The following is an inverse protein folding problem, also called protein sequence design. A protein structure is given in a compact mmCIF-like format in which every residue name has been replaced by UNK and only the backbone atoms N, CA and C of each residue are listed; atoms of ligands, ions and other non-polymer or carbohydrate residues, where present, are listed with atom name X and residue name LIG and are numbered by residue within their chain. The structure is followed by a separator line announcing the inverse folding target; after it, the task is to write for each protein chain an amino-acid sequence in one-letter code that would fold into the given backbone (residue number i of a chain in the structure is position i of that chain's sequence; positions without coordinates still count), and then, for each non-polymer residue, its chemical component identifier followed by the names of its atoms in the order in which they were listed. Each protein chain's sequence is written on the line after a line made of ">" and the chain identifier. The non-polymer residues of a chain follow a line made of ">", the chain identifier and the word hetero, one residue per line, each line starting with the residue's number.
data_IF_564659410678
#
_entry.id   IF_564659410678
#
_cell.length_a   1.000
_cell.length_b   1.000
_cell.length_c   1.000
_cell.angle_alpha   90.00
_cell.angle_beta   90.00
_cell.angle_gamma   90.00
#
_symmetry.space_group_name_H-M   'P 1'
#
loop_
_entity.id
_entity.type
_entity.pdbx_description
1 polymer ?
#
# COMPACT_ATOMS: atom_id res chain seq x y z
N UNK A 1 -51.32 -50.63 3.49
CA UNK A 1 -50.85 -51.35 5.03
C UNK A 1 -49.48 -51.01 5.06
N UNK A 2 -49.56 -49.91 5.98
CA UNK A 2 -49.32 -50.11 7.55
C UNK A 2 -47.50 -49.52 7.46
N UNK A 3 -47.56 -48.43 7.92
CA UNK A 3 -46.72 -47.41 8.91
C UNK A 3 -45.58 -48.01 10.22
N UNK A 4 -45.38 -47.56 10.41
CA UNK A 4 -44.69 -47.30 11.59
C UNK A 4 -43.31 -48.26 12.39
N UNK A 5 -41.85 -47.52 12.66
CA UNK A 5 -41.22 -46.70 13.50
C UNK A 5 -40.07 -46.78 13.22
N UNK A 6 -38.67 -45.71 13.06
CA UNK A 6 -38.95 -44.89 14.03
C UNK A 6 -37.07 -45.86 14.86
N UNK A 7 -36.08 -44.91 14.79
CA UNK A 7 -34.89 -45.08 15.40
C UNK A 7 -34.14 -43.95 15.07
N UNK A 8 -34.09 -42.91 16.16
CA UNK A 8 -33.44 -41.61 16.44
C UNK A 8 -31.95 -41.63 16.56
N UNK A 9 -30.86 -41.21 16.11
CA UNK A 9 -29.95 -40.81 16.21
C UNK A 9 -29.74 -39.23 16.19
N UNK A 10 -29.77 -37.96 17.22
CA UNK A 10 -29.27 -36.83 17.42
C UNK A 10 -28.32 -36.63 17.57
N UNK A 11 -27.75 -36.59 16.72
CA UNK A 11 -26.14 -35.53 16.34
C UNK A 11 -26.10 -33.63 16.71
N UNK A 12 -25.88 -33.44 18.28
CA UNK A 12 -25.53 -32.56 18.34
C UNK A 12 -24.88 -31.71 17.46
N UNK A 13 -25.40 -30.43 16.97
CA UNK A 13 -24.68 -29.82 15.99
C UNK A 13 -24.34 -28.42 16.95
N UNK A 14 -23.26 -28.72 17.54
CA UNK A 14 -22.33 -27.90 18.48
C UNK A 14 -22.72 -26.66 17.97
N UNK A 15 -23.04 -25.70 19.10
CA UNK A 15 -23.11 -24.29 18.80
C UNK A 15 -21.70 -23.28 18.94
N UNK A 16 -21.08 -23.54 17.86
CA UNK A 16 -19.69 -23.08 17.65
C UNK A 16 -18.90 -21.88 17.07
N UNK A 17 -20.33 -21.32 16.39
CA UNK A 17 -20.36 -20.44 15.27
C UNK A 17 -20.28 -18.96 14.99
N UNK A 18 -20.79 -18.40 16.09
CA UNK A 18 -20.68 -16.82 16.23
C UNK A 18 -19.47 -16.22 16.92
N UNK A 19 -19.53 -16.63 18.73
CA UNK A 19 -18.32 -16.45 19.19
C UNK A 19 -17.01 -16.28 18.97
N UNK A 20 -16.86 -17.53 17.91
CA UNK A 20 -15.42 -17.59 17.27
C UNK A 20 -14.92 -16.97 16.71
N UNK A 21 -15.91 -16.93 15.81
CA UNK A 21 -15.68 -15.71 14.54
C UNK A 21 -15.77 -14.73 15.17
N UNK A 22 -16.39 -14.07 15.98
CA UNK A 22 -16.36 -12.40 16.19
C UNK A 22 -14.75 -12.35 17.14
N UNK A 23 -14.38 -13.25 17.76
CA UNK A 23 -13.39 -13.29 18.53
C UNK A 23 -12.14 -12.93 17.67
N UNK A 24 -12.09 -14.21 16.61
CA UNK A 24 -11.25 -13.92 14.89
C UNK A 24 -11.15 -12.45 15.02
N UNK A 25 -12.41 -11.99 14.08
CA UNK A 25 -12.16 -10.64 14.06
C UNK A 25 -11.57 -9.66 14.42
N UNK A 26 -12.07 -9.55 15.94
CA UNK A 26 -11.38 -8.61 16.37
C UNK A 26 -9.64 -8.84 17.02
N UNK A 27 -9.06 -9.90 17.22
CA UNK A 27 -7.91 -9.74 16.82
C UNK A 27 -7.24 -9.55 15.32
N UNK A 28 -8.02 -10.07 14.73
CA UNK A 28 -7.49 -9.72 13.02
C UNK A 28 -7.37 -7.54 13.02
N UNK A 29 -8.39 -7.73 13.61
CA UNK A 29 -8.34 -6.12 13.64
C UNK A 29 -7.28 -5.71 14.33
N UNK A 30 -6.81 -6.18 15.80
CA UNK A 30 -5.93 -5.62 16.16
C UNK A 30 -4.63 -5.80 15.69
N UNK A 31 -3.96 -7.10 14.88
CA UNK A 31 -2.96 -7.58 14.04
C UNK A 31 -3.33 -6.50 12.88
N UNK A 32 -3.95 -6.54 12.50
CA UNK A 32 -4.46 -5.06 11.24
C UNK A 32 -3.47 -4.01 11.56
N UNK A 33 -4.13 -3.56 13.26
CA UNK A 33 -3.70 -1.79 13.31
C UNK A 33 -2.40 -1.82 13.60
N UNK A 34 -1.90 -3.04 14.54
CA UNK A 34 0.07 -2.60 14.41
C UNK A 34 0.75 -2.97 13.69
N UNK A 35 0.18 -3.70 12.34
CA UNK A 35 0.95 -4.01 11.08
C UNK A 35 1.54 -2.62 10.63
N UNK A 36 -0.36 -2.11 10.66
CA UNK A 36 -0.26 -0.29 9.75
C UNK A 36 0.69 0.27 10.68
N UNK A 37 0.59 0.50 12.05
CA UNK A 37 1.60 1.07 12.83
C UNK A 37 3.04 0.78 12.24
N UNK A 38 3.25 -0.48 12.30
CA UNK A 38 4.90 -0.75 12.09
C UNK A 38 5.12 -0.56 10.52
N UNK A 39 4.56 -0.58 9.52
CA UNK A 39 4.73 -0.39 7.89
C UNK A 39 4.47 1.21 8.21
N UNK A 40 3.92 2.29 8.60
CA UNK A 40 3.81 3.51 8.32
C UNK A 40 4.97 3.45 9.20
N UNK A 41 5.62 3.25 10.20
CA UNK A 41 6.67 4.01 11.00
C UNK A 41 7.95 3.32 10.95
N UNK A 42 8.02 2.04 9.93
CA UNK A 42 9.10 0.89 9.56
C UNK A 42 10.22 2.38 9.47
N UNK A 43 11.54 1.69 9.15
CA UNK A 43 12.99 2.89 8.76
C UNK A 43 12.33 3.42 7.60
N UNK A 44 12.18 2.89 6.64
CA UNK A 44 12.22 2.97 5.30
C UNK A 44 10.54 3.34 4.62
N UNK A 45 9.88 3.51 5.57
CA UNK A 45 8.27 3.43 5.31
C UNK A 45 7.84 4.72 5.17
N UNK A 46 6.80 4.80 4.97
CA UNK A 46 5.68 5.84 4.24
C UNK A 46 6.58 7.03 5.01
N UNK A 47 6.86 7.32 6.19
CA UNK A 47 7.02 8.68 6.61
C UNK A 47 8.14 9.26 6.91
N UNK A 48 8.90 8.00 6.22
CA UNK A 48 10.42 8.37 6.37
C UNK A 48 10.55 9.16 4.66
N UNK A 49 9.65 8.86 4.19
CA UNK A 49 9.86 9.58 2.80
C UNK A 49 9.77 11.14 2.54
N UNK A 50 10.68 11.77 2.15
CA UNK A 50 10.96 13.61 2.86
C UNK A 50 10.34 14.38 1.22
N UNK A 51 10.72 13.60 0.47
CA UNK A 51 10.71 13.94 -0.73
C UNK A 51 10.53 13.14 -1.91
N UNK A 52 9.41 13.77 -3.16
CA UNK A 52 9.50 12.89 -4.35
C UNK A 52 9.69 14.00 -5.07
N UNK A 53 10.55 14.16 -6.00
CA UNK A 53 11.08 14.44 -7.20
C UNK A 53 11.09 14.42 -8.96
N UNK A 54 10.14 15.04 -9.19
CA UNK A 54 10.03 14.31 -10.97
C UNK A 54 11.02 14.84 -11.67
N UNK A 55 12.25 13.96 -12.47
CA UNK A 55 13.40 14.91 -13.21
C UNK A 55 12.40 15.67 -14.26
N UNK A 56 11.55 15.67 -14.86
CA UNK A 56 11.39 16.76 -15.84
C UNK A 56 10.91 18.36 -15.27
N UNK A 57 10.83 18.12 -13.46
CA UNK A 57 10.68 19.44 -13.58
C UNK A 57 11.78 19.81 -12.69
N UNK A 58 13.19 19.32 -12.99
CA UNK A 58 14.81 19.73 -12.52
C UNK A 58 15.62 19.59 -13.60
N UNK A 59 15.18 20.13 -14.80
CA UNK A 59 16.56 20.02 -16.45
C UNK A 59 17.46 20.56 -16.35
N UNK A 60 18.32 21.03 -14.82
CA UNK A 60 19.59 21.18 -14.63
C UNK A 60 20.22 20.03 -13.56
N UNK A 61 19.28 19.10 -13.40
CA UNK A 61 19.46 17.90 -12.66
C UNK A 61 19.74 17.97 -11.29
N UNK A 62 19.19 19.47 -11.32
CA UNK A 62 19.50 19.68 -9.48
C UNK A 62 18.49 19.09 -8.43
N UNK A 63 18.28 18.27 -7.86
CA UNK A 63 17.10 17.85 -6.72
C UNK A 63 17.43 18.80 -5.17
N UNK A 64 16.57 19.38 -5.03
CA UNK A 64 15.94 19.82 -3.27
C UNK A 64 16.91 18.84 -2.34
N UNK A 65 18.15 18.94 -1.65
CA UNK A 65 18.50 18.53 -0.82
C UNK A 65 19.22 17.16 -0.71
N UNK A 66 19.19 16.92 -2.22
CA UNK A 66 19.84 15.48 -2.67
C UNK A 66 21.19 15.73 -3.85
N UNK A 67 22.54 15.49 -2.81
CA UNK A 67 23.56 15.48 -3.97
C UNK A 67 23.83 15.10 -5.02
N UNK A 68 24.53 15.55 -6.21
CA UNK A 68 24.85 14.97 -7.02
C UNK A 68 23.39 15.49 -8.26
N UNK A 69 24.10 15.37 -9.27
CA UNK A 69 23.21 15.80 -10.36
C UNK A 69 22.75 14.48 -11.01
N UNK A 70 21.18 14.51 -11.79
CA UNK A 70 20.25 13.65 -11.54
C UNK A 70 19.60 14.17 -12.88
N UNK A 71 19.82 13.63 -14.17
CA UNK A 71 19.51 13.69 -15.50
C UNK A 71 18.77 12.57 -16.09
N UNK A 72 17.39 13.00 -16.36
CA UNK A 72 16.46 12.15 -16.86
C UNK A 72 17.27 11.58 -18.43
N UNK A 73 17.00 10.34 -18.58
CA UNK A 73 17.40 9.45 -20.17
C UNK A 73 16.63 8.50 -20.24
N UNK A 74 16.86 8.72 -21.87
CA UNK A 74 15.97 7.58 -22.89
C UNK A 74 15.43 6.06 -22.03
N UNK A 75 16.43 5.68 -21.01
CA UNK A 75 16.09 4.35 -20.70
C UNK A 75 16.72 4.36 -19.34
N UNK A 76 16.65 5.51 -18.22
CA UNK A 76 17.01 5.67 -16.90
C UNK A 76 17.52 7.09 -16.55
N UNK A 77 18.17 6.65 -15.45
CA UNK A 77 18.86 8.63 -14.83
C UNK A 77 20.30 8.57 -14.72
N UNK A 78 20.69 9.30 -15.12
CA UNK A 78 21.97 9.57 -14.95
C UNK A 78 22.69 10.20 -14.12
N UNK A 79 23.06 9.79 -13.12
CA UNK A 79 23.79 10.36 -12.01
C UNK A 79 25.46 10.28 -11.91
N UNK A 80 25.48 11.86 -11.75
CA UNK A 80 26.80 12.33 -11.72
C UNK A 80 26.94 13.01 -10.22
N UNK A 81 28.15 12.26 -9.93
CA UNK A 81 28.55 12.61 -8.48
C UNK A 81 29.73 12.95 -7.88
N UNK A 82 30.38 14.14 -7.47
CA UNK A 82 31.40 14.45 -6.86
C UNK A 82 32.19 14.02 -5.50
N UNK A 83 33.17 13.67 -5.17
CA UNK A 83 33.93 13.35 -4.19
C UNK A 83 33.30 14.02 -2.94
N UNK A 84 32.77 15.12 -3.04
CA UNK A 84 31.93 16.09 -2.08
C UNK A 84 30.45 15.61 -1.53
N UNK A 85 30.35 14.70 -2.49
CA UNK A 85 28.55 14.78 -2.43
C UNK A 85 28.32 13.56 -1.45
N UNK A 86 29.49 12.85 -1.69
CA UNK A 86 29.41 12.09 -0.51
C UNK A 86 28.65 10.41 -0.28
N UNK A 87 28.03 10.47 -1.91
CA UNK A 87 27.00 9.38 -2.14
C UNK A 87 28.04 7.94 -2.08
N UNK A 88 26.67 6.93 -1.71
CA UNK A 88 26.99 5.48 -2.03
C UNK A 88 26.44 4.91 -2.87
N UNK A 89 27.01 3.63 -3.90
CA UNK A 89 26.31 3.09 -4.82
C UNK A 89 26.11 1.94 -4.59
N UNK A 90 25.47 0.97 -4.19
CA UNK A 90 25.43 -0.21 -3.70
C UNK A 90 25.85 -0.43 -2.30
N UNK A 91 26.29 0.12 -1.23
CA UNK A 91 26.56 0.42 -0.58
C UNK A 91 28.10 0.62 -0.52
N UNK A 92 28.53 1.00 -1.15
CA UNK A 92 30.06 1.34 -1.48
C UNK A 92 30.42 2.86 -1.65
N UNK A 93 31.09 3.77 -1.39
CA UNK A 93 31.96 4.96 -1.67
C UNK A 93 31.41 5.33 -3.20
N UNK A 94 30.92 6.39 -3.74
CA UNK A 94 30.22 6.58 -5.38
C UNK A 94 31.36 8.07 -5.58
N UNK A 95 31.75 8.18 -6.82
CA UNK A 95 32.30 9.00 -7.65
C UNK A 95 32.14 9.07 -8.71
N UNK A 96 32.05 9.76 -10.25
CA UNK A 96 31.58 9.46 -11.55
C UNK A 96 30.48 9.75 -11.61
N UNK A 97 30.45 8.85 -12.95
CA UNK A 97 28.58 8.84 -13.81
C UNK A 97 28.13 7.80 -13.56
N UNK A 98 27.13 7.22 -13.07
CA UNK A 98 26.20 6.01 -13.67
C UNK A 98 24.75 6.08 -13.80
N UNK A 99 24.63 5.45 -14.87
CA UNK A 99 23.41 5.35 -15.21
C UNK A 99 22.16 4.16 -14.09
N UNK A 100 21.60 4.50 -13.50
CA UNK A 100 20.13 4.06 -12.51
C UNK A 100 19.01 3.45 -13.98
N UNK A 101 18.47 2.40 -13.38
CA UNK A 101 17.16 1.60 -14.22
C UNK A 101 16.06 2.04 -12.53
N UNK A 102 14.76 1.73 -12.25
CA UNK A 102 14.18 2.45 -11.57
C UNK A 102 14.85 0.70 -10.52
N UNK A 103 14.68 1.34 -8.83
CA UNK A 103 15.21 0.20 -8.11
C UNK A 103 13.81 -0.81 -8.54
N UNK A 104 14.40 -1.85 -7.84
CA UNK A 104 13.80 -3.17 -7.86
C UNK A 104 13.27 -3.27 -6.16
N UNK A 105 11.97 -3.33 -6.01
CA UNK A 105 11.84 -3.38 -3.96
C UNK A 105 11.58 -2.40 -3.31
N UNK A 106 11.74 -2.50 -2.27
CA UNK A 106 11.66 -2.00 -1.15
C UNK A 106 13.29 -0.73 -1.11
N UNK A 107 12.39 0.57 -0.38
CA UNK A 107 13.15 1.54 -0.08
C UNK A 107 14.53 1.37 0.52
N UNK A 108 14.57 0.42 1.41
CA UNK A 108 15.52 0.01 2.07
C UNK A 108 17.09 -0.92 0.98
N UNK A 109 16.33 -1.29 -0.59
CA UNK A 109 16.92 -1.72 -1.21
C UNK A 109 17.54 -0.68 -2.03
N UNK A 110 17.70 0.47 -2.32
CA UNK A 110 17.71 1.45 -2.83
C UNK A 110 19.23 1.56 -3.67
N UNK A 111 19.81 1.49 -5.05
CA UNK A 111 21.14 1.65 -5.04
C UNK A 111 21.69 2.28 -4.70
N UNK A 112 21.12 3.83 -4.33
CA UNK A 112 21.80 5.29 -4.04
C UNK A 112 21.79 5.13 -2.88
N UNK A 113 22.85 5.81 -2.27
CA UNK A 113 22.47 6.43 -0.86
C UNK A 113 23.21 7.87 -0.15
N UNK A 114 23.05 8.10 0.66
CA UNK A 114 23.83 9.08 1.67
C UNK A 114 23.63 8.86 2.83
N UNK A 115 25.04 8.41 3.93
CA UNK A 115 24.58 7.72 5.03
C UNK A 115 23.61 6.68 5.04
N UNK A 116 22.48 6.73 6.11
CA UNK A 116 21.34 6.12 6.22
C UNK A 116 19.96 6.84 5.40
N UNK A 117 20.67 7.38 4.50
CA UNK A 117 19.08 8.17 3.38
C UNK A 117 19.42 7.12 2.41
N UNK A 118 18.28 6.84 1.65
CA UNK A 118 18.03 6.09 0.60
C UNK A 118 17.06 7.25 -0.58
N UNK A 119 17.74 6.96 -2.02
CA UNK A 119 17.31 7.72 -3.17
C UNK A 119 16.61 6.79 -4.14
N UNK A 120 15.06 6.32 -4.03
CA UNK A 120 14.75 5.48 -4.97
C UNK A 120 14.50 6.19 -6.18
N UNK A 121 15.23 5.77 -7.20
CA UNK A 121 14.86 5.61 -8.47
C UNK A 121 13.51 5.08 -8.84
N UNK A 122 12.45 5.92 -9.73
CA UNK A 122 11.44 5.37 -9.88
C UNK A 122 11.24 5.82 -11.06
N UNK A 123 10.14 5.05 -12.18
CA UNK A 123 9.81 5.56 -12.75
C UNK A 123 8.09 5.04 -13.15
N UNK A 124 7.36 6.33 -13.43
CA UNK A 124 5.86 6.01 -13.71
C UNK A 124 5.40 6.76 -14.85
N UNK A 125 4.34 6.47 -15.62
CA UNK A 125 3.74 6.91 -16.87
C UNK A 125 5.33 7.13 -18.00
N UNK A 126 6.15 7.01 -17.74
CA UNK A 126 6.78 7.08 -18.46
C UNK A 126 7.90 7.84 -17.57
N UNK A 127 7.80 8.84 -16.70
CA UNK A 127 8.40 9.91 -15.57
C UNK A 127 9.03 9.30 -14.86
N UNK A 128 10.42 9.92 -15.30
CA UNK A 128 11.52 9.08 -13.79
C UNK A 128 11.54 10.41 -12.87
N UNK A 129 12.06 9.75 -11.59
CA UNK A 129 11.51 10.20 -10.20
C UNK A 129 12.84 9.70 -9.57
N UNK A 130 13.01 10.58 -8.33
CA UNK A 130 13.79 10.33 -7.38
C UNK A 130 12.88 10.48 -5.79
N UNK A 131 13.03 9.49 -5.23
CA UNK A 131 12.40 9.72 -4.20
C UNK A 131 13.07 9.55 -2.71
N UNK A 132 13.38 10.22 -1.79
CA UNK A 132 14.36 10.89 -0.59
C UNK A 132 13.46 10.20 0.19
N UNK A 133 14.30 9.14 0.98
CA UNK A 133 13.64 8.55 2.40
C UNK A 133 14.79 8.61 3.15
N UNK A 134 14.18 9.37 4.57
CA UNK A 134 15.22 10.01 5.60
C UNK A 134 14.66 8.86 6.92
N UNK A 135 15.77 7.94 7.51
CA UNK A 135 14.80 7.08 8.45
C UNK A 135 14.93 7.78 9.81
N UNK A 136 15.72 9.56 9.74
CA UNK A 136 15.76 10.38 10.76
C UNK A 136 14.40 11.17 10.28
N UNK A 137 13.71 11.02 9.43
CA UNK A 137 12.92 12.23 9.11
C UNK A 137 11.67 12.39 10.40
N UNK A 138 11.38 13.96 10.58
CA UNK A 138 10.84 15.00 11.88
C UNK A 138 9.28 14.38 11.79
N UNK A 139 8.80 13.65 10.97
CA UNK A 139 7.54 12.97 10.91
C UNK A 139 7.70 11.68 11.02
N UNK A 140 9.13 11.18 10.72
CA UNK A 140 8.65 9.54 11.77
C UNK A 140 9.52 9.77 13.34
N UNK A 141 10.11 10.98 13.69
CA UNK A 141 10.12 11.28 15.01
C UNK A 141 8.98 11.32 15.81
N UNK A 142 8.35 12.75 15.25
CA UNK A 142 6.97 12.83 15.65
C UNK A 142 5.54 12.34 16.04
N UNK A 143 5.76 11.52 14.86
CA UNK A 143 4.66 10.03 14.77
C UNK A 143 4.25 9.20 16.41
N UNK A 144 3.06 9.69 16.99
CA UNK A 144 2.41 8.63 17.75
C UNK A 144 1.32 7.70 17.61
N UNK A 145 1.53 7.69 16.23
CA UNK A 145 0.19 6.32 16.02
C UNK A 145 -0.54 6.69 14.90
N UNK A 146 -1.44 5.76 14.31
CA UNK A 146 -2.23 5.63 13.78
C UNK A 146 -3.63 6.03 13.99
N UNK A 147 -4.23 6.92 13.94
CA UNK A 147 -5.89 6.73 14.59
C UNK A 147 -6.55 6.02 13.73
N UNK A 148 -7.40 5.13 15.19
CA UNK A 148 -7.91 4.08 14.38
C UNK A 148 -9.59 4.00 15.13
N UNK A 149 -10.78 3.79 14.20
CA UNK A 149 -12.33 3.58 15.54
C UNK A 149 -11.60 2.13 15.79
N UNK A 150 -12.00 1.85 17.03
CA UNK A 150 -12.10 0.59 17.88
C UNK A 150 -12.85 -0.11 16.68
N UNK A 151 -12.49 -1.45 17.37
CA UNK A 151 -13.41 -2.67 16.65
C UNK A 151 -14.41 -2.83 17.59
N UNK A 152 -15.89 -2.40 16.69
CA UNK A 152 -17.07 -2.98 16.81
C UNK A 152 -17.83 -3.97 16.01
N UNK A 153 -18.11 -5.01 16.33
CA UNK A 153 -18.79 -6.22 15.83
C UNK A 153 -19.54 -5.56 14.43
N UNK A 154 -20.39 -4.52 14.81
CA UNK A 154 -21.70 -4.48 14.05
C UNK A 154 -21.12 -3.60 12.62
N UNK A 155 -20.10 -3.45 12.42
CA UNK A 155 -18.95 -3.17 10.97
C UNK A 155 -18.68 -4.59 10.79
N UNK A 156 -18.57 -5.98 10.90
CA UNK A 156 -18.33 -6.86 10.64
C UNK A 156 -19.55 -7.66 10.03
N UNK A 157 -19.94 -7.41 8.86
CA UNK A 157 -21.13 -8.02 7.98
C UNK A 157 -20.51 -8.90 6.73
N UNK A 158 -21.75 -10.20 6.93
CA UNK A 158 -21.53 -11.05 5.86
C UNK A 158 -21.40 -10.36 4.27
N UNK A 159 -20.51 -10.76 3.32
CA UNK A 159 -20.62 -9.84 2.47
C UNK A 159 -20.57 -11.20 1.67
N UNK A 160 -21.32 -11.04 -0.42
CA UNK A 160 -21.68 -11.65 -1.08
C UNK A 160 -20.58 -11.29 -2.52
N UNK A 161 -19.99 -12.05 -2.84
CA UNK A 161 -19.29 -11.41 -3.78
C UNK A 161 -19.26 -12.25 -5.24
N UNK A 162 -19.72 -11.27 -6.41
CA UNK A 162 -20.20 -11.67 -7.50
C UNK A 162 -19.43 -10.99 -8.90
N UNK A 163 -18.38 -11.90 -9.53
CA UNK A 163 -17.28 -11.40 -10.47
C UNK A 163 -17.60 -11.11 -11.28
N UNK A 164 -17.74 -9.72 -12.08
CA UNK A 164 -18.34 -9.61 -13.48
C UNK A 164 -17.46 -10.78 -14.77
N UNK A 165 -17.30 -11.55 -14.69
CA UNK A 165 -16.56 -12.63 -15.47
C UNK A 165 -16.13 -11.74 -17.08
N UNK A 166 -15.93 -10.51 -17.25
CA UNK A 166 -15.76 -9.68 -18.04
C UNK A 166 -14.77 -8.25 -17.41
N UNK A 167 -12.90 -7.85 -17.94
CA UNK A 167 -12.21 -7.21 -17.50
C UNK A 167 -12.98 -6.14 -17.64
N UNK A 168 -12.85 -4.93 -16.46
CA UNK A 168 -13.55 -4.03 -16.28
C UNK A 168 -12.87 -2.88 -15.03
N UNK A 169 -12.59 -1.79 -16.14
CA UNK A 169 -11.75 -0.65 -15.03
C UNK A 169 -12.33 0.54 -14.99
N UNK A 170 -11.96 1.18 -14.20
CA UNK A 170 -12.11 2.78 -13.95
C UNK A 170 -11.29 3.58 -13.15
N UNK A 171 -11.62 4.86 -13.60
CA UNK A 171 -10.55 5.94 -13.40
C UNK A 171 -10.68 6.30 -11.81
N UNK A 172 -9.31 6.62 -11.32
CA UNK A 172 -9.56 6.56 -10.14
C UNK A 172 -8.33 8.05 -9.90
N UNK A 173 -9.00 9.11 -9.30
CA UNK A 173 -7.84 10.04 -8.99
C UNK A 173 -6.77 9.65 -7.51
N UNK A 174 -5.98 9.74 -7.88
CA UNK A 174 -4.50 9.37 -7.18
C UNK A 174 -4.18 10.83 -6.07
N UNK A 175 -3.67 10.41 -5.43
CA UNK A 175 -3.14 11.26 -4.20
C UNK A 175 -2.12 12.81 -5.22
N UNK A 176 -1.66 12.65 -6.47
CA UNK A 176 -0.76 13.17 -6.87
C UNK A 176 -2.08 13.74 -8.28
N UNK A 177 -3.16 13.82 -8.31
CA UNK A 177 -4.26 14.51 -8.79
C UNK A 177 -4.42 13.82 -10.48
N UNK A 178 -3.60 13.06 -10.27
CA UNK A 178 -3.49 12.36 -11.60
C UNK A 178 -4.49 11.12 -11.46
N UNK A 179 -5.64 10.85 -12.49
CA UNK A 179 -6.68 9.63 -12.68
C UNK A 179 -5.76 8.50 -13.24
N UNK A 180 -6.42 7.26 -12.61
CA UNK A 180 -5.63 6.21 -13.12
C UNK A 180 -6.72 4.62 -13.51
N UNK A 181 -6.08 4.18 -14.11
CA UNK A 181 -7.24 2.94 -14.38
C UNK A 181 -7.19 1.84 -13.13
N UNK A 182 -8.14 1.68 -12.66
CA UNK A 182 -7.94 0.36 -11.61
C UNK A 182 -9.06 -0.55 -12.25
N UNK A 183 -8.32 -1.71 -12.23
CA UNK A 183 -9.09 -3.38 -12.62
C UNK A 183 -9.93 -3.09 -11.63
N UNK A 184 -11.66 -3.46 -12.37
CA UNK A 184 -12.14 -4.26 -11.03
C UNK A 184 -12.80 -5.73 -11.18
N UNK A 185 -12.75 -6.65 -10.77
CA UNK A 185 -13.17 -7.84 -10.58
C UNK A 185 -14.41 -8.24 -10.13
N UNK A 186 -15.24 -7.36 -9.55
CA UNK A 186 -16.75 -7.81 -9.39
C UNK A 186 -17.14 -7.01 -8.50
N UNK A 187 -18.90 -7.24 -8.00
CA UNK A 187 -19.24 -6.68 -7.37
C UNK A 187 -18.93 -7.33 -5.14
N UNK A 188 -19.29 -6.70 -4.40
CA UNK A 188 -19.31 -7.02 -3.21
C UNK A 188 -20.55 -6.71 -2.71
N UNK A 189 -21.98 -7.23 -2.38
CA UNK A 189 -22.95 -6.68 -1.83
C UNK A 189 -22.87 -6.92 -0.09
N UNK A 190 -23.30 -6.37 1.03
CA UNK A 190 -23.47 -6.91 1.66
C UNK A 190 -24.90 -5.73 2.21
N UNK A 191 -25.52 -6.41 3.64
CA UNK A 191 -26.58 -5.01 4.43
C UNK A 191 -25.73 -4.73 5.85
N UNK A 192 -25.99 -3.88 5.80
CA UNK A 192 -25.45 -2.43 7.23
C UNK A 192 -26.13 -1.58 7.50
N UNK A 193 -26.47 -1.79 8.91
CA UNK A 193 -27.43 -1.01 9.60
C UNK A 193 -28.84 -1.41 8.65
N UNK A 194 -29.08 -2.28 8.47
CA UNK A 194 -30.42 -2.38 7.52
C UNK A 194 -30.78 -1.99 5.84
N UNK A 195 -29.29 -1.45 5.77
CA UNK A 195 -29.75 -0.73 4.52
C UNK A 195 -28.77 -1.48 3.06
N UNK A 196 -29.05 -2.47 2.01
CA UNK A 196 -28.29 -3.13 1.04
C UNK A 196 -27.21 -2.22 0.38
N UNK A 197 -25.85 -2.55 0.17
CA UNK A 197 -24.83 -1.96 -0.27
C UNK A 197 -23.74 -2.51 -1.14
N UNK A 198 -23.52 -2.03 -1.87
CA UNK A 198 -22.71 -2.68 -2.68
C UNK A 198 -21.33 -1.80 -3.08
N UNK A 199 -20.35 -2.37 -3.12
CA UNK A 199 -18.90 -2.12 -3.19
C UNK A 199 -18.61 -2.82 -4.58
N UNK A 200 -17.68 -1.92 -5.56
CA UNK A 200 -17.19 -2.47 -6.68
C UNK A 200 -15.25 -3.36 -6.37
N UNK A 201 -15.05 -3.85 -6.64
CA UNK A 201 -14.08 -4.04 -6.05
C UNK A 201 -12.73 -4.84 -6.96
N UNK A 202 -11.61 -4.85 -7.27
CA UNK A 202 -10.35 -5.55 -7.33
C UNK A 202 -10.03 -6.82 -6.81
N UNK A 203 -9.41 -7.40 -7.41
CA UNK A 203 -8.96 -8.68 -7.07
C UNK A 203 -7.81 -9.07 -7.09
N UNK A 204 -7.03 -9.03 -5.85
CA UNK A 204 -5.30 -9.14 -5.92
C UNK A 204 -5.08 -10.35 -6.25
N UNK A 205 -3.57 -10.50 -6.47
CA UNK A 205 -3.09 -11.47 -6.76
C UNK A 205 -3.14 -12.51 -6.10
N UNK A 206 -3.21 -12.68 -4.61
CA UNK A 206 -3.51 -13.71 -3.39
C UNK A 206 -5.13 -14.12 -3.16
N UNK A 207 -5.94 -13.48 -4.19
CA UNK A 207 -7.25 -13.82 -4.03
C UNK A 207 -8.50 -12.78 -3.40
N UNK A 208 -7.91 -11.62 -2.67
CA UNK A 208 -7.74 -10.76 -1.73
C UNK A 208 -8.95 -9.93 -2.43
N UNK A 209 -9.87 -9.24 -2.21
CA UNK A 209 -10.47 -7.97 -2.49
C UNK A 209 -10.42 -6.99 -2.20
N UNK A 210 -9.93 -5.93 -2.78
CA UNK A 210 -9.60 -4.68 -2.23
C UNK A 210 -10.52 -3.40 -2.98
N UNK A 211 -10.92 -2.46 -2.33
CA UNK A 211 -12.01 -1.77 -2.73
C UNK A 211 -11.64 0.06 -2.12
N UNK A 212 -11.49 0.64 -3.31
CA UNK A 212 -11.63 2.17 -2.34
C UNK A 212 -13.23 2.86 -2.12
N UNK A 213 -13.47 3.33 -1.05
CA UNK A 213 -15.23 3.67 -0.42
C UNK A 213 -14.96 4.95 -0.20
N UNK A 214 -15.91 5.88 0.05
CA UNK A 214 -15.90 6.89 0.71
C UNK A 214 -17.32 6.41 1.47
N UNK A 215 -17.46 6.93 2.95
CA UNK A 215 -18.48 7.33 3.48
C UNK A 215 -18.51 8.80 3.83
N UNK A 216 -19.84 9.06 4.98
CA UNK A 216 -20.31 10.29 5.86
C UNK A 216 -18.89 10.89 6.47
N UNK A 217 -17.96 10.22 7.15
CA UNK A 217 -17.10 10.44 7.48
C UNK A 217 -15.33 10.95 6.85
N UNK A 218 -16.07 10.80 5.40
CA UNK A 218 -14.77 10.91 4.27
C UNK A 218 -14.57 12.98 3.99
N UNK A 219 -13.64 13.24 4.86
CA UNK A 219 -13.35 14.94 3.61
C UNK A 219 -11.96 14.77 4.17
#
# INVERSE_FOLDING_TARGET
>A
MTKDASADASADVSDGTSADVFDDASEDWERWHERRVETVSGSYGPLALTGTHWLEGYPDGRLPDIPGLWTDQEDGVLLTAAPEDGLSLDGKPFTGEVRLDADPGSAADARVGLGERRFVVLVREGIWGVRDFDPASEARAAFKGVEATPYDPRWSVPGHFTPYGESRTVHVENADGVARGLGLGGILAFTLDGEDLTLQVSVESDGSLWAVFADTTSG
#
